data_IF_356378669291
#
_entry.id   IF_356378669291
#
_cell.length_a   1.000
_cell.length_b   1.000
_cell.length_c   1.000
_cell.angle_alpha   90.00
_cell.angle_beta   90.00
_cell.angle_gamma   90.00
#
_symmetry.space_group_name_H-M   'P 1'
#
loop_
_entity.id
_entity.type
_entity.pdbx_description
1 polymer ?
#
# COMPACT_ATOMS: atom_id res chain seq x y z
N UNK A 1 -32.78 -47.60 18.52
CA UNK A 1 -32.99 -48.69 17.84
C UNK A 1 -32.62 -48.18 16.68
N UNK A 2 -31.60 -49.47 16.33
CA UNK A 2 -31.01 -49.65 14.61
C UNK A 2 -31.89 -49.27 13.60
N UNK A 3 -31.62 -48.97 12.58
CA UNK A 3 -31.69 -48.95 11.46
C UNK A 3 -30.70 -48.95 10.32
N UNK A 4 -29.77 -50.09 9.94
CA UNK A 4 -28.99 -50.11 9.03
C UNK A 4 -29.74 -50.00 7.63
N UNK A 5 -29.13 -49.30 6.44
CA UNK A 5 -29.35 -49.05 5.10
C UNK A 5 -28.01 -48.81 4.20
N UNK A 6 -27.57 -49.13 3.96
CA UNK A 6 -26.89 -50.10 2.79
C UNK A 6 -26.61 -49.03 1.18
N UNK A 7 -25.22 -48.94 1.63
CA UNK A 7 -25.09 -49.27 -0.20
C UNK A 7 -25.13 -48.43 -1.47
N UNK A 8 -24.50 -47.55 -2.11
CA UNK A 8 -24.42 -47.30 -3.35
C UNK A 8 -22.86 -46.74 -3.39
N UNK A 9 -22.09 -47.74 -3.77
CA UNK A 9 -20.37 -46.98 -4.18
C UNK A 9 -20.96 -46.58 -5.68
N UNK A 10 -20.62 -45.33 -6.42
CA UNK A 10 -20.19 -44.63 -7.13
C UNK A 10 -18.74 -44.71 -7.67
N UNK A 11 -17.80 -45.46 -7.90
CA UNK A 11 -16.40 -44.89 -8.39
C UNK A 11 -16.66 -44.26 -9.49
N UNK A 12 -16.45 -42.71 -9.43
CA UNK A 12 -16.20 -42.04 -10.99
C UNK A 12 -14.56 -41.89 -10.87
N UNK A 13 -13.87 -42.69 -10.94
CA UNK A 13 -12.67 -42.24 -11.83
C UNK A 13 -12.81 -41.19 -12.92
N UNK A 14 -12.30 -39.80 -12.97
CA UNK A 14 -12.46 -39.14 -13.40
C UNK A 14 -11.87 -37.79 -13.43
N UNK A 15 -10.47 -37.56 -13.60
CA UNK A 15 -10.08 -35.88 -13.89
C UNK A 15 -9.55 -35.19 -12.52
N UNK A 16 -7.97 -35.19 -12.34
CA UNK A 16 -7.29 -34.23 -11.60
C UNK A 16 -8.22 -33.05 -12.76
N UNK A 17 -8.82 -32.29 -12.21
CA UNK A 17 -9.22 -31.23 -12.45
C UNK A 17 -8.00 -29.41 -11.17
N UNK A 18 -7.02 -29.46 -12.21
CA UNK A 18 -6.20 -28.68 -11.65
C UNK A 18 -6.55 -27.07 -11.50
N UNK A 19 -7.11 -26.98 -10.42
CA UNK A 19 -8.08 -25.72 -10.02
C UNK A 19 -7.05 -24.67 -9.86
N UNK A 20 -6.63 -23.79 -11.43
CA UNK A 20 -6.09 -22.63 -11.24
C UNK A 20 -6.28 -21.74 -10.01
N UNK A 21 -5.58 -21.22 -8.82
CA UNK A 21 -6.38 -20.59 -8.08
C UNK A 21 -5.85 -19.02 -8.28
N UNK A 22 -6.29 -18.63 -9.30
CA UNK A 22 -6.16 -17.20 -9.85
C UNK A 22 -6.67 -16.67 -8.65
N UNK A 23 -5.62 -16.73 -7.77
CA UNK A 23 -5.68 -15.24 -6.87
C UNK A 23 -6.26 -14.01 -6.88
N UNK A 24 -7.16 -13.59 -6.38
CA UNK A 24 -8.11 -12.35 -6.06
C UNK A 24 -6.22 -11.64 -6.01
N UNK A 25 -5.30 -10.92 -6.84
CA UNK A 25 -5.00 -9.58 -6.25
C UNK A 25 -6.00 -8.63 -5.06
N UNK A 26 -5.94 -8.65 -4.22
CA UNK A 26 -6.35 -7.80 -3.77
C UNK A 26 -5.54 -6.64 -3.59
N UNK A 27 -6.02 -5.17 -3.78
CA UNK A 27 -5.40 -4.07 -3.88
C UNK A 27 -4.41 -4.21 -2.65
N UNK A 28 -3.33 -3.98 -3.00
CA UNK A 28 -2.42 -4.32 -1.70
C UNK A 28 -2.56 -2.67 -0.91
N UNK A 29 -2.95 -3.05 0.68
CA UNK A 29 -3.51 -2.20 1.39
C UNK A 29 -2.05 -1.55 1.91
N UNK A 30 -1.86 0.02 1.71
CA UNK A 30 -0.45 0.11 2.11
C UNK A 30 -0.44 0.79 3.71
N UNK A 31 1.02 -0.09 4.05
CA UNK A 31 1.29 -0.42 5.07
C UNK A 31 1.04 1.12 5.93
N UNK A 32 1.64 2.33 5.72
CA UNK A 32 0.90 3.46 5.94
C UNK A 32 1.02 4.76 5.22
N UNK A 33 -0.20 5.34 5.26
CA UNK A 33 -1.19 6.55 4.77
C UNK A 33 -0.42 7.81 5.73
N UNK A 34 0.21 8.62 4.31
CA UNK A 34 0.17 10.08 4.72
C UNK A 34 -0.56 10.75 4.16
N UNK A 35 -1.53 11.85 5.04
CA UNK A 35 -2.53 12.42 3.78
C UNK A 35 -2.46 13.97 3.97
N UNK A 36 -1.92 14.34 2.75
CA UNK A 36 -1.74 16.05 2.63
C UNK A 36 -3.03 16.96 2.64
N UNK A 37 -3.18 17.58 3.31
CA UNK A 37 -4.41 18.65 3.31
C UNK A 37 -3.54 19.80 4.12
N UNK A 38 -4.61 20.91 4.55
CA UNK A 38 -4.31 21.91 5.20
C UNK A 38 -2.77 22.19 5.11
N UNK A 39 -2.24 22.15 4.00
CA UNK A 39 -0.82 22.25 3.61
C UNK A 39 0.15 21.98 4.13
N UNK A 40 0.11 20.84 4.92
CA UNK A 40 0.76 19.90 5.73
C UNK A 40 0.91 17.94 5.26
N UNK A 41 1.75 17.20 5.43
CA UNK A 41 2.11 16.10 5.64
C UNK A 41 1.50 15.84 6.91
N UNK A 42 0.32 14.86 6.99
CA UNK A 42 -0.19 14.07 8.02
C UNK A 42 -0.35 12.75 7.82
N UNK A 43 0.00 11.66 9.36
CA UNK A 43 1.16 12.56 9.88
C UNK A 43 2.53 12.65 9.26
N UNK A 44 3.48 13.59 10.22
CA UNK A 44 4.98 14.47 9.43
C UNK A 44 5.37 13.55 9.58
N UNK A 45 5.58 12.30 10.60
CA UNK A 45 6.42 11.48 10.96
C UNK A 45 5.74 10.23 10.93
N UNK A 46 6.10 8.75 10.02
CA UNK A 46 5.82 7.71 9.78
C UNK A 46 6.93 6.26 10.42
N UNK A 47 6.74 5.61 10.74
CA UNK A 47 7.41 4.34 11.05
C UNK A 47 7.18 3.04 10.39
N UNK A 48 7.80 2.26 9.15
CA UNK A 48 7.75 0.91 8.87
C UNK A 48 8.57 0.02 8.72
N UNK A 49 8.33 -0.78 8.43
CA UNK A 49 9.00 -2.34 8.05
C UNK A 49 9.93 -2.25 6.76
N UNK A 50 11.22 -2.59 6.68
CA UNK A 50 11.80 -2.93 5.26
C UNK A 50 10.65 -4.05 3.98
N UNK A 51 10.19 -3.56 3.28
CA UNK A 51 9.43 -3.65 2.13
C UNK A 51 8.32 -3.00 2.17
N UNK A 52 7.82 -2.55 3.29
CA UNK A 52 6.86 -2.12 3.45
C UNK A 52 6.19 -0.39 2.25
N UNK A 53 5.20 -0.47 2.53
CA UNK A 53 4.56 0.49 1.38
C UNK A 53 4.29 1.45 1.95
N UNK A 54 4.48 2.82 1.81
CA UNK A 54 3.45 4.05 2.03
C UNK A 54 3.20 4.85 0.86
N UNK A 55 2.12 5.07 1.14
CA UNK A 55 1.10 6.05 0.25
C UNK A 55 0.54 7.47 0.95
N UNK A 56 0.90 8.63 -0.01
CA UNK A 56 0.95 9.81 0.20
C UNK A 56 -0.37 10.11 -0.68
N UNK A 57 -1.46 10.86 -0.01
CA UNK A 57 -2.72 10.87 -0.25
C UNK A 57 -3.11 12.25 -0.90
N UNK A 58 -3.22 12.94 -2.05
CA UNK A 58 -3.70 14.45 -2.49
C UNK A 58 -5.17 14.46 -1.80
N UNK A 59 -5.54 15.60 -0.80
CA UNK A 59 -6.77 15.85 -0.32
C UNK A 59 -6.71 17.50 0.02
N UNK A 60 -6.01 18.16 -0.40
CA UNK A 60 -5.78 19.64 -0.18
C UNK A 60 -6.57 20.50 -0.92
N UNK A 61 -7.76 20.20 -1.60
CA UNK A 61 -8.59 20.73 -2.35
C UNK A 61 -8.41 21.08 -3.75
N UNK A 62 -7.08 20.44 -4.41
CA UNK A 62 -6.92 20.11 -5.48
C UNK A 62 -5.81 21.49 -5.74
N UNK A 63 -4.92 21.79 -4.47
CA UNK A 63 -3.37 23.01 -4.15
C UNK A 63 -2.56 21.77 -4.33
N UNK A 64 -2.05 22.39 -5.39
CA UNK A 64 -0.42 21.78 -5.80
C UNK A 64 0.73 21.42 -4.55
N UNK A 65 1.05 19.91 -4.61
CA UNK A 65 1.82 19.94 -3.79
C UNK A 65 3.00 18.46 -4.68
N UNK A 66 3.97 17.87 -3.70
CA UNK A 66 5.24 17.74 -4.27
C UNK A 66 5.66 16.78 -3.02
N UNK A 67 5.85 15.81 -3.17
CA UNK A 67 6.38 14.66 -2.59
C UNK A 67 8.02 14.17 -2.83
N UNK A 68 9.14 14.67 -2.57
CA UNK A 68 10.31 14.50 -2.46
C UNK A 68 11.66 13.97 -2.07
N UNK A 69 11.90 12.91 -2.04
CA UNK A 69 13.11 12.54 -1.27
C UNK A 69 14.62 12.64 -2.49
N UNK A 70 15.28 13.54 -1.94
CA UNK A 70 16.48 13.78 -2.87
C UNK A 70 17.34 12.24 -3.10
N UNK A 71 16.85 11.87 -4.49
CA UNK A 71 17.96 10.57 -5.06
C UNK A 71 16.93 9.13 -4.72
N UNK A 72 15.65 9.57 -3.90
CA UNK A 72 15.07 7.80 -3.50
C UNK A 72 13.73 7.88 -3.96
N UNK A 73 12.91 9.24 -4.06
CA UNK A 73 11.71 9.01 -5.07
C UNK A 73 11.02 10.92 -4.93
N UNK A 74 10.26 10.87 -5.89
CA UNK A 74 9.67 12.26 -6.47
C UNK A 74 8.22 11.84 -6.77
N UNK A 75 7.25 12.40 -6.24
CA UNK A 75 5.95 12.50 -6.81
C UNK A 75 5.30 12.84 -8.06
N UNK A 76 6.36 14.06 -8.89
CA UNK A 76 5.54 15.14 -9.25
C UNK A 76 4.78 16.28 -8.84
N UNK A 77 4.68 17.04 -9.33
CA UNK A 77 3.61 18.07 -8.55
C UNK A 77 2.42 17.81 -9.28
N UNK A 78 1.25 17.00 -8.33
CA UNK A 78 -0.45 17.18 -8.34
C UNK A 78 -1.00 17.72 -7.53
N UNK A 79 -2.00 17.73 -7.56
CA UNK A 79 -3.14 18.51 -6.64
C UNK A 79 -4.29 17.47 -6.01
N UNK A 80 -4.19 15.93 -7.03
CA UNK A 80 -5.37 15.07 -6.26
C UNK A 80 -4.37 13.94 -6.66
N UNK A 81 -4.98 12.92 -6.39
CA UNK A 81 -4.92 11.44 -6.26
C UNK A 81 -3.63 10.87 -5.45
N UNK A 82 -2.90 9.53 -5.60
CA UNK A 82 -2.17 9.11 -4.72
C UNK A 82 -0.75 8.71 -5.48
N UNK A 83 0.32 8.53 -4.49
CA UNK A 83 1.72 8.34 -4.79
C UNK A 83 2.35 7.66 -3.55
N UNK A 84 3.24 6.61 -3.95
CA UNK A 84 3.06 5.63 -3.28
C UNK A 84 4.47 4.86 -3.36
N UNK A 85 5.66 4.50 -2.49
CA UNK A 85 6.76 4.34 -2.62
C UNK A 85 7.24 3.03 -1.59
N UNK A 86 7.50 2.27 -2.10
CA UNK A 86 7.81 0.59 -1.11
C UNK A 86 9.62 0.66 -0.55
N UNK A 87 9.61 0.27 0.61
CA UNK A 87 11.19 0.96 1.05
C UNK A 87 11.98 -0.44 1.24
N UNK A 88 13.16 -0.63 0.74
CA UNK A 88 13.60 -1.48 0.64
C UNK A 88 14.72 -1.45 1.58
N UNK A 89 15.37 -0.50 2.06
CA UNK A 89 16.71 -0.21 3.01
C UNK A 89 16.44 0.49 4.23
N UNK A 90 16.36 0.26 5.25
CA UNK A 90 16.46 0.37 6.70
C UNK A 90 17.49 1.93 6.18
N UNK A 91 16.93 2.79 7.41
CA UNK A 91 17.20 4.24 7.31
C UNK A 91 16.10 5.40 7.04
N UNK A 92 16.60 6.57 7.75
CA UNK A 92 15.44 7.74 7.76
C UNK A 92 15.37 8.58 6.52
N UNK A 93 14.25 8.57 5.94
CA UNK A 93 13.90 9.36 4.59
C UNK A 93 13.16 10.40 4.74
N UNK A 94 13.65 11.76 5.14
CA UNK A 94 13.34 12.88 4.63
C UNK A 94 12.99 13.48 3.78
N UNK A 95 11.52 13.85 3.33
CA UNK A 95 11.19 14.41 2.14
C UNK A 95 10.17 15.80 2.56
N UNK A 96 10.35 16.06 0.99
CA UNK A 96 10.08 17.79 1.05
C UNK A 96 8.61 18.04 0.27
N UNK A 97 8.35 19.03 0.05
CA UNK A 97 7.06 19.89 -0.74
C UNK A 97 8.20 21.08 -1.46
N UNK A 98 8.27 20.79 -2.68
CA UNK A 98 9.04 22.60 -3.09
C UNK A 98 8.43 23.60 -3.07
N UNK A 99 6.91 23.02 -3.42
CA UNK A 99 5.97 24.26 -3.56
C UNK A 99 5.94 25.12 -2.39
N UNK A 100 6.21 24.20 -1.21
CA UNK A 100 5.56 24.98 0.02
C UNK A 100 6.78 24.26 1.08
N UNK A 101 8.10 25.05 1.39
CA UNK A 101 9.37 25.06 1.54
C UNK A 101 9.22 24.42 2.89
N UNK A 102 8.23 24.79 3.95
CA UNK A 102 8.21 24.31 5.37
C UNK A 102 7.24 23.00 5.43
N UNK A 103 6.97 22.34 4.60
CA UNK A 103 6.51 20.69 4.66
C UNK A 103 7.10 19.79 4.68
N UNK A 104 8.15 19.47 5.28
CA UNK A 104 8.42 18.29 5.75
C UNK A 104 7.59 17.40 6.31
N UNK A 105 8.40 16.21 6.02
CA UNK A 105 7.83 14.80 6.74
C UNK A 105 9.33 13.91 6.59
N UNK A 106 9.10 13.02 7.12
CA UNK A 106 10.00 11.62 7.61
C UNK A 106 9.12 10.30 7.33
N UNK A 107 9.90 9.54 6.75
CA UNK A 107 9.33 8.14 6.89
C UNK A 107 10.64 7.26 8.00
N UNK A 108 10.88 6.38 8.72
CA UNK A 108 12.13 5.57 9.49
C UNK A 108 11.85 4.29 8.82
N UNK A 109 12.45 3.67 8.51
CA UNK A 109 12.13 2.32 8.08
C UNK A 109 13.54 1.77 9.10
N UNK A 110 13.03 0.77 9.65
CA UNK A 110 13.76 -0.49 10.52
C UNK A 110 13.88 -2.05 9.89
#
# INVERSE_FOLDING_TARGET
MLRRSRIGSWAITGGIAAATLTGCAGADVPDAVIEISNVQFSPMDATVEVGDTVEWRFDDGGLLHHVESPGEFDSGITGEGTFSYTFDRPGTYTYTCSIHPYMTGTVTVR
#
